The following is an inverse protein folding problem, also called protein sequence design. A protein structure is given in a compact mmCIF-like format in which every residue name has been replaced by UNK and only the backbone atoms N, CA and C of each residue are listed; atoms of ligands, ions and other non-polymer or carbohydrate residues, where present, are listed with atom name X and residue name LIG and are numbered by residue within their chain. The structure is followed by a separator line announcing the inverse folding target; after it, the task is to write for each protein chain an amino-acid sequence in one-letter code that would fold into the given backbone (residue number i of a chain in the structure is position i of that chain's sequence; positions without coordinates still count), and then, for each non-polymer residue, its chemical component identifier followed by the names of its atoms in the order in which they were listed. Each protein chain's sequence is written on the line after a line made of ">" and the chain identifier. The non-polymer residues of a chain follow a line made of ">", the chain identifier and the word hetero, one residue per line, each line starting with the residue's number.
data_IF_950092817726
#
_entry.id   IF_950092817726
#
_cell.length_a   1.000
_cell.length_b   1.000
_cell.length_c   1.000
_cell.angle_alpha   90.00
_cell.angle_beta   90.00
_cell.angle_gamma   90.00
#
_symmetry.space_group_name_H-M   'P 1'
#
loop_
_entity.id
_entity.type
_entity.pdbx_description
1 polymer ?
#
# COMPACT_ATOMS: atom_id res chain seq x y z
N UNK A 1 -9.67 -11.38 -18.69
CA UNK A 1 -10.98 -12.24 -18.92
C UNK A 1 -11.68 -10.59 -18.97
N UNK A 2 -12.22 -9.92 -18.72
CA UNK A 2 -12.71 -8.30 -19.17
C UNK A 2 -12.41 -7.69 -20.60
N UNK A 3 -11.00 -7.70 -20.67
CA UNK A 3 -10.84 -7.02 -22.05
C UNK A 3 -10.78 -8.21 -23.27
N UNK A 4 -11.30 -9.82 -22.84
CA UNK A 4 -12.09 -10.37 -23.89
C UNK A 4 -13.22 -10.24 -23.98
N UNK A 5 -13.71 -10.26 -22.96
CA UNK A 5 -15.49 -10.20 -23.08
C UNK A 5 -15.88 -8.72 -23.74
N UNK A 6 -15.10 -8.04 -23.75
CA UNK A 6 -15.30 -6.27 -24.22
C UNK A 6 -15.30 -5.99 -25.33
N UNK A 7 -14.11 -6.37 -25.72
CA UNK A 7 -13.31 -6.19 -27.04
C UNK A 7 -12.75 -7.55 -28.02
N UNK A 8 -12.94 -8.35 -27.27
CA UNK A 8 -12.49 -9.71 -28.26
C UNK A 8 -10.98 -10.28 -28.49
N UNK A 9 -10.39 -9.52 -27.59
CA UNK A 9 -8.86 -9.35 -27.72
C UNK A 9 -8.50 -9.26 -26.17
N UNK A 10 -6.86 -9.70 -25.70
CA UNK A 10 -6.50 -8.93 -24.64
C UNK A 10 -5.63 -7.55 -25.20
N UNK A 11 -5.32 -7.32 -26.15
CA UNK A 11 -5.02 -6.19 -26.82
C UNK A 11 -5.61 -5.07 -26.95
N UNK A 12 -5.71 -3.81 -26.79
CA UNK A 12 -6.56 -2.98 -26.67
C UNK A 12 -6.32 -1.36 -26.97
N UNK A 13 -6.60 -0.60 -27.91
CA UNK A 13 -5.83 0.50 -28.23
C UNK A 13 -6.46 1.53 -27.13
N UNK A 14 -6.21 2.36 -26.60
CA UNK A 14 -6.18 3.39 -26.01
C UNK A 14 -6.54 4.33 -26.43
N UNK A 15 -6.93 5.27 -25.98
CA UNK A 15 -7.54 6.88 -26.37
C UNK A 15 -6.69 7.70 -27.27
N UNK A 16 -5.04 7.26 -26.49
CA UNK A 16 -3.99 8.09 -27.58
C UNK A 16 -3.37 7.61 -28.64
N UNK A 17 -4.13 6.09 -29.14
CA UNK A 17 -3.56 5.37 -29.90
C UNK A 17 -2.59 4.44 -29.63
N UNK A 18 -2.22 4.17 -28.65
CA UNK A 18 -1.00 3.59 -28.47
C UNK A 18 -1.75 1.97 -27.99
N UNK A 19 -1.82 0.96 -28.73
CA UNK A 19 -2.08 -0.41 -28.16
C UNK A 19 -1.29 -0.93 -26.68
N UNK A 20 -2.13 -1.32 -25.97
CA UNK A 20 -1.85 -1.90 -24.65
C UNK A 20 -2.08 -3.22 -24.21
N UNK A 21 -0.95 -4.46 -23.98
CA UNK A 21 -1.60 -5.87 -23.67
C UNK A 21 -2.03 -6.39 -22.73
N UNK A 22 -3.22 -6.80 -22.41
CA UNK A 22 -3.53 -7.26 -20.68
C UNK A 22 -3.27 -8.70 -20.72
N UNK A 23 -2.34 -9.47 -22.00
CA UNK A 23 -2.44 -10.64 -21.49
C UNK A 23 -1.05 -10.79 -21.44
N UNK A 24 -1.28 -12.12 -21.00
CA UNK A 24 0.07 -12.97 -20.45
C UNK A 24 -0.16 -12.89 -19.36
N UNK A 25 0.67 -13.86 -17.97
CA UNK A 25 1.22 -14.11 -17.22
C UNK A 25 1.56 -12.16 -16.02
N UNK A 26 1.04 -11.71 -15.47
CA UNK A 26 0.93 -10.19 -14.99
C UNK A 26 1.98 -10.49 -13.48
N UNK A 27 3.01 -9.90 -13.61
CA UNK A 27 4.38 -9.69 -12.55
C UNK A 27 3.17 -9.30 -11.45
N UNK A 28 4.25 -10.01 -10.02
CA UNK A 28 4.08 -9.78 -8.07
C UNK A 28 5.26 -8.98 -7.82
N UNK A 29 5.22 -8.28 -7.19
CA UNK A 29 6.60 -7.56 -6.70
C UNK A 29 5.77 -7.32 -4.70
N UNK A 30 7.26 -7.40 -4.69
CA UNK A 30 7.03 -7.03 -2.89
C UNK A 30 7.68 -5.74 -2.54
N UNK A 31 6.55 -4.90 -2.23
CA UNK A 31 7.44 -3.70 -1.41
C UNK A 31 9.03 -3.71 -1.22
N UNK A 32 8.52 -4.21 -0.28
CA UNK A 32 10.13 -4.23 1.22
C UNK A 32 11.11 -4.67 -0.34
N UNK A 33 11.45 -6.13 -0.96
CA UNK A 33 11.67 -7.10 -1.85
C UNK A 33 12.57 -5.76 -2.75
N UNK A 34 11.81 -5.19 -3.06
CA UNK A 34 12.12 -5.01 -4.86
C UNK A 34 12.57 -3.40 -3.81
N UNK A 35 12.02 -3.09 -3.21
CA UNK A 35 12.89 -1.65 -2.62
C UNK A 35 14.32 -2.03 -1.88
N UNK A 36 14.22 -2.79 -1.39
CA UNK A 36 15.73 -3.51 -1.09
C UNK A 36 16.29 -3.60 -2.09
N UNK A 37 16.37 -4.49 -3.29
CA UNK A 37 16.95 -4.28 -4.16
C UNK A 37 17.68 -3.52 -5.02
N UNK A 38 16.80 -1.72 -5.06
CA UNK A 38 16.97 -0.81 -5.68
C UNK A 38 17.86 -0.35 -4.58
N UNK A 39 17.80 -0.13 -3.71
CA UNK A 39 18.81 0.31 -2.58
C UNK A 39 20.17 -0.41 -2.27
N UNK A 40 20.11 -1.27 -2.65
CA UNK A 40 21.13 -2.12 -2.53
C UNK A 40 21.57 -2.90 -1.10
N UNK A 41 20.83 -2.06 0.21
CA UNK A 41 20.69 -2.83 1.17
C UNK A 41 19.20 -3.32 1.88
N UNK A 42 19.11 -4.45 2.90
CA UNK A 42 17.78 -4.58 3.52
C UNK A 42 17.18 -3.77 4.13
N UNK A 43 15.71 -3.55 3.80
CA UNK A 43 14.57 -3.01 4.46
C UNK A 43 13.82 -3.59 5.14
N UNK A 44 13.74 -3.17 6.15
CA UNK A 44 12.88 -4.45 6.97
C UNK A 44 11.52 -3.92 7.67
N UNK A 45 10.58 -4.61 7.43
CA UNK A 45 8.98 -3.73 7.86
C UNK A 45 9.28 -3.91 9.64
N UNK A 46 8.94 -2.68 9.80
CA UNK A 46 8.72 -2.47 11.30
C UNK A 46 7.44 -3.62 12.06
N UNK A 47 7.65 -4.49 12.50
CA UNK A 47 6.91 -5.73 12.75
C UNK A 47 6.49 -4.99 15.10
N UNK A 48 6.92 -3.96 15.46
CA UNK A 48 6.59 -3.51 16.58
C UNK A 48 8.04 -4.01 17.78
N UNK A 49 7.88 -3.61 18.72
CA UNK A 49 8.72 -3.92 19.76
C UNK A 49 10.15 -5.35 19.89
N UNK A 50 9.21 -5.99 19.22
CA UNK A 50 9.26 -7.43 19.22
C UNK A 50 10.43 -7.56 18.24
N UNK A 51 9.93 -7.11 17.05
CA UNK A 51 10.54 -7.44 15.45
C UNK A 51 10.94 -5.97 14.70
N UNK A 52 11.66 -4.97 15.61
CA UNK A 52 12.03 -3.86 15.04
C UNK A 52 12.57 -3.48 13.37
N UNK A 53 12.26 -2.76 12.40
CA UNK A 53 12.41 -2.94 11.65
C UNK A 53 13.90 -2.04 11.06
N UNK A 54 13.87 -1.82 9.79
CA UNK A 54 14.39 -0.20 9.31
C UNK A 54 14.44 0.94 10.00
N UNK A 55 15.31 1.59 10.53
CA UNK A 55 15.11 2.86 11.71
C UNK A 55 14.35 4.27 10.83
N UNK A 56 13.67 4.91 11.41
CA UNK A 56 13.35 6.39 10.96
C UNK A 56 14.32 7.27 9.82
N UNK A 57 14.96 6.93 11.42
CA UNK A 57 15.93 8.18 11.29
C UNK A 57 17.10 7.34 9.71
N UNK A 58 17.70 6.31 9.54
CA UNK A 58 17.97 5.51 8.50
C UNK A 58 17.04 5.88 7.07
N UNK A 59 16.01 5.17 6.71
CA UNK A 59 15.18 5.81 6.07
C UNK A 59 14.92 7.08 5.62
N UNK A 60 15.19 7.78 6.53
CA UNK A 60 15.05 9.81 6.40
C UNK A 60 16.34 10.06 5.75
N UNK A 61 17.61 9.58 6.20
CA UNK A 61 19.12 9.80 5.30
C UNK A 61 19.05 9.42 3.99
N UNK A 62 18.72 8.08 3.65
CA UNK A 62 18.05 7.24 2.66
C UNK A 62 17.17 8.76 1.65
N UNK A 63 16.39 9.07 2.08
CA UNK A 63 15.18 10.49 1.45
C UNK A 63 16.01 11.13 1.07
N UNK A 64 16.65 11.87 1.94
CA UNK A 64 17.24 13.43 1.83
C UNK A 64 18.82 12.64 0.95
N UNK A 65 19.19 11.81 0.70
CA UNK A 65 20.15 11.73 0.07
C UNK A 65 19.72 11.72 -1.61
N UNK A 66 18.70 11.33 -1.99
CA UNK A 66 18.25 10.77 -3.28
C UNK A 66 16.81 11.98 -3.42
N UNK A 67 16.80 12.78 -2.98
CA UNK A 67 16.20 14.28 -2.99
C UNK A 67 14.15 13.34 -2.71
N UNK A 68 14.29 12.86 -2.09
CA UNK A 68 12.97 12.28 -2.36
C UNK A 68 12.34 13.31 -0.91
N UNK A 69 11.11 13.70 -1.52
CA UNK A 69 10.19 14.91 -0.62
C UNK A 69 9.78 13.95 0.71
N UNK A 70 9.55 14.28 1.77
CA UNK A 70 9.55 14.29 3.21
C UNK A 70 8.22 14.81 3.63
N UNK A 71 7.25 13.88 5.02
CA UNK A 71 6.00 14.47 5.10
C UNK A 71 6.25 15.41 6.63
N UNK A 72 5.73 16.09 6.58
CA UNK A 72 6.17 16.73 8.12
C UNK A 72 5.71 15.95 9.44
N UNK A 73 5.01 14.54 8.89
CA UNK A 73 4.92 13.82 10.42
C UNK A 73 5.56 12.40 9.62
N UNK A 74 6.17 12.26 9.90
CA UNK A 74 6.85 10.96 9.24
C UNK A 74 6.68 9.53 10.26
N UNK A 75 6.55 8.26 9.26
CA UNK A 75 6.46 6.98 9.84
C UNK A 75 7.10 6.16 9.32
N UNK A 76 7.89 5.22 10.11
CA UNK A 76 8.30 3.98 8.74
C UNK A 76 7.73 3.66 7.72
N UNK A 77 6.69 3.53 7.42
CA UNK A 77 5.46 3.50 6.59
C UNK A 77 5.90 4.51 5.55
N UNK A 78 5.56 5.66 5.60
CA UNK A 78 5.87 6.66 4.88
C UNK A 78 6.50 6.96 4.16
N UNK A 79 7.85 6.82 5.31
CA UNK A 79 9.25 7.11 4.14
C UNK A 79 9.36 5.27 3.32
N UNK A 80 8.97 4.06 3.79
CA UNK A 80 8.86 2.95 2.80
C UNK A 80 8.35 3.45 1.68
N UNK A 81 7.41 3.86 2.04
CA UNK A 81 6.20 3.95 0.79
C UNK A 81 6.99 5.61 -0.43
N UNK A 82 6.94 6.39 -0.23
CA UNK A 82 8.20 7.65 -0.96
C UNK A 82 8.98 6.82 -1.42
N UNK A 83 9.98 6.02 -0.61
CA UNK A 83 11.61 5.68 -1.48
C UNK A 83 10.86 4.59 -2.33
N UNK A 84 9.98 3.95 -1.59
CA UNK A 84 9.50 3.17 -3.38
C UNK A 84 8.88 3.69 -4.06
N UNK A 85 7.77 4.79 -4.20
CA UNK A 85 7.19 5.63 -5.09
C UNK A 85 8.32 6.31 -6.30
N UNK A 86 9.61 6.72 -5.74
CA UNK A 86 10.47 6.97 -6.36
C UNK A 86 11.08 5.94 -7.63
N UNK A 87 11.64 5.05 -6.76
CA UNK A 87 12.00 3.93 -7.83
C UNK A 87 10.97 3.51 -8.88
N UNK A 88 9.49 3.08 -8.20
CA UNK A 88 8.93 2.43 -9.34
C UNK A 88 7.51 3.36 -9.76
N UNK A 89 7.06 3.87 -9.51
CA UNK A 89 5.75 4.38 -9.78
C UNK A 89 5.49 4.54 -10.90
N UNK A 90 6.16 5.42 -11.49
CA UNK A 90 6.06 5.79 -13.44
C UNK A 90 6.74 5.05 -14.42
N UNK A 91 7.60 3.61 -13.26
CA UNK A 91 7.67 2.82 -14.12
C UNK A 91 7.01 1.09 -14.50
N UNK A 92 6.21 0.98 -13.54
CA UNK A 92 5.64 0.39 -14.14
C UNK A 92 4.41 0.03 -15.14
N UNK A 93 4.95 -0.33 -16.12
CA UNK A 93 4.01 0.05 -17.45
C UNK A 93 3.24 -0.86 -17.92
N UNK A 94 3.93 -2.23 -17.45
CA UNK A 94 2.90 -3.58 -17.31
C UNK A 94 2.04 -3.99 -16.36
N UNK A 95 0.84 -4.89 -16.32
CA UNK A 95 0.24 -4.71 -15.41
C UNK A 95 0.90 -5.87 -14.13
N UNK A 96 1.18 -4.73 -13.07
CA UNK A 96 1.90 -5.52 -11.76
C UNK A 96 1.02 -5.74 -11.00
N UNK A 97 1.10 -6.31 -9.65
CA UNK A 97 0.74 -6.63 -8.40
C UNK A 97 1.93 -6.16 -7.74
N UNK A 98 1.47 -5.28 -6.74
CA UNK A 98 2.53 -4.64 -5.57
C UNK A 98 1.80 -5.05 -4.31
N UNK A 99 2.48 -5.54 -3.54
CA UNK A 99 2.30 -6.31 -2.18
C UNK A 99 2.82 -5.93 -1.19
N UNK A 100 2.28 -6.53 0.42
CA UNK A 100 3.72 -6.14 1.55
C UNK A 100 3.88 -4.79 1.78
N UNK A 101 2.34 -3.84 1.63
CA UNK A 101 2.26 -2.68 1.92
C UNK A 101 2.87 -2.32 3.51
N UNK A 102 2.94 -1.09 4.37
CA UNK A 102 3.41 -1.11 6.00
C UNK A 102 1.85 -0.99 6.04
N UNK A 103 2.32 -1.51 7.59
CA UNK A 103 0.99 -1.18 8.68
C UNK A 103 0.64 0.18 9.04
N UNK A 104 1.75 0.70 9.00
CA UNK A 104 1.54 2.26 9.51
C UNK A 104 0.48 3.18 8.36
N UNK A 105 0.87 2.29 7.14
CA UNK A 105 -0.08 3.62 6.77
C UNK A 105 -1.22 2.41 5.47
N UNK A 106 -1.71 1.70 6.51
CA UNK A 106 -3.18 1.04 6.37
C UNK A 106 -3.81 0.69 7.33
N UNK A 107 -4.60 1.59 7.49
CA UNK A 107 -5.17 1.66 8.82
C UNK A 107 -6.26 0.73 9.10
N UNK A 108 -7.51 0.53 7.54
CA UNK A 108 -8.23 -0.41 7.22
C UNK A 108 -7.70 -1.82 6.90
N UNK A 109 -6.96 -2.13 6.66
CA UNK A 109 -6.10 -3.54 6.42
C UNK A 109 -5.88 -4.28 7.11
N UNK A 110 -6.10 -5.40 6.91
CA UNK A 110 -5.86 -6.74 8.03
C UNK A 110 -4.23 -7.24 8.12
N UNK A 111 -3.82 -7.06 9.28
CA UNK A 111 -2.25 -7.75 9.22
C UNK A 111 -1.96 -8.82 8.45
N UNK A 112 -0.67 -8.88 8.12
CA UNK A 112 -0.27 -10.10 7.29
C UNK A 112 -0.36 -11.42 8.40
N UNK A 113 -0.76 -12.59 8.05
CA UNK A 113 -1.11 -13.47 8.73
C UNK A 113 0.44 -13.96 8.86
N UNK A 114 1.79 -14.39 8.43
CA UNK A 114 2.86 -14.65 8.70
C UNK A 114 4.17 -13.50 8.46
N UNK A 115 3.48 -12.65 8.15
CA UNK A 115 5.11 -11.56 7.57
C UNK A 115 4.11 -10.29 8.81
N UNK A 116 5.09 -9.83 10.12
CA UNK A 116 5.44 -9.25 11.17
C UNK A 116 5.54 -7.70 10.29
N UNK A 117 4.58 -6.58 10.31
CA UNK A 117 4.95 -5.15 10.29
C UNK A 117 4.16 -4.61 8.53
N UNK A 118 3.78 -6.03 7.92
CA UNK A 118 3.08 -5.21 6.75
C UNK A 118 1.80 -6.04 6.72
N UNK A 119 0.65 -5.46 5.93
CA UNK A 119 -0.55 -6.15 5.86
C UNK A 119 -0.92 -6.96 4.60
N UNK A 120 -2.37 -7.51 4.56
CA UNK A 120 -2.61 -8.15 3.49
C UNK A 120 -2.95 -7.38 2.53
N UNK A 121 -2.39 -6.37 1.73
CA UNK A 121 -3.05 -5.56 0.79
C UNK A 121 -2.39 -5.79 -0.95
N UNK A 122 -3.05 -5.72 -1.83
CA UNK A 122 -2.40 -5.71 -2.78
C UNK A 122 -2.72 -4.37 -4.03
N UNK A 123 -1.72 -3.59 -4.30
CA UNK A 123 -2.81 -2.98 -5.46
C UNK A 123 -1.87 -3.01 -7.02
N UNK A 124 -2.86 -2.76 -7.61
CA UNK A 124 -2.61 -3.18 -9.51
C UNK A 124 -1.68 -2.05 -10.09
N UNK A 125 -0.82 -1.97 -10.23
CA UNK A 125 -0.17 -1.16 -11.46
C UNK A 125 -0.40 -1.25 -12.68
N UNK A 126 -0.73 -0.21 -13.35
CA UNK A 126 -1.31 -0.27 -15.07
C UNK A 126 -0.80 0.60 -15.80
N UNK A 127 0.33 1.16 -16.46
CA UNK A 127 1.13 1.78 -16.96
C UNK A 127 1.51 3.63 -16.62
N UNK A 128 1.91 2.72 -15.42
CA UNK A 128 2.34 3.81 -14.05
C UNK A 128 1.24 4.58 -13.48
N UNK A 129 0.25 3.65 -12.90
CA UNK A 129 -0.64 4.08 -12.44
C UNK A 129 -1.82 3.11 -11.59
N UNK A 130 -2.37 3.67 -10.52
CA UNK A 130 -2.81 2.65 -9.56
C UNK A 130 -4.36 2.61 -10.13
N UNK A 131 -4.44 1.16 -10.75
CA UNK A 131 -5.67 1.05 -11.60
C UNK A 131 -6.56 0.64 -10.28
N UNK A 132 -6.27 -0.58 -9.70
CA UNK A 132 -7.25 -0.99 -8.57
C UNK A 132 -5.98 -1.25 -7.15
N UNK A 133 -7.16 -1.89 -6.06
CA UNK A 133 -6.32 -2.32 -5.02
C UNK A 133 -7.32 -3.21 -4.36
N UNK A 134 -6.84 -3.66 -3.54
CA UNK A 134 -7.84 -4.87 -2.60
C UNK A 134 -6.83 -5.22 -1.98
N UNK A 135 -8.07 -5.78 -0.77
CA UNK A 135 -7.20 -6.35 0.85
C UNK A 135 -8.22 -6.80 1.59
N UNK A 136 -7.75 -7.73 2.47
CA UNK A 136 -8.07 -8.73 2.90
C UNK A 136 -8.79 -7.25 4.70
N UNK A 137 -10.05 -6.83 4.81
CA UNK A 137 -10.62 -6.22 5.90
C UNK A 137 -10.45 -6.77 7.22
N UNK A 138 -10.03 -5.47 7.85
CA UNK A 138 -9.91 -5.79 9.14
C UNK A 138 -10.73 -5.62 10.44
N UNK A 139 -11.16 -7.09 10.47
CA UNK A 139 -12.19 -7.18 10.84
C UNK A 139 -12.08 -6.77 13.01
N UNK A 140 -11.14 -6.62 13.92
CA UNK A 140 -10.68 -6.79 14.98
C UNK A 140 -11.28 -5.59 15.29
N UNK A 141 -11.95 -5.29 16.10
CA UNK A 141 -12.07 -3.61 16.71
C UNK A 141 -11.27 -2.88 17.70
N UNK A 142 -10.60 -3.93 18.66
CA UNK A 142 -9.83 -3.91 19.47
C UNK A 142 -8.43 -2.77 18.54
N UNK A 143 -7.77 -3.82 17.64
CA UNK A 143 -7.03 -3.75 16.58
C UNK A 143 -7.35 -2.61 16.00
N UNK A 144 -8.90 -2.00 15.75
CA UNK A 144 -8.85 -1.62 14.54
C UNK A 144 -8.83 0.15 15.58
N UNK A 145 -9.63 0.21 17.11
CA UNK A 145 -9.13 1.43 17.74
C UNK A 145 -7.54 1.86 17.61
N UNK A 146 -6.96 0.97 17.91
CA UNK A 146 -5.31 1.04 18.30
C UNK A 146 -4.92 1.88 17.09
N UNK A 147 -5.41 1.34 15.97
CA UNK A 147 -4.74 2.25 14.43
C UNK A 147 -5.46 3.08 14.73
N UNK A 148 -6.69 3.83 14.71
CA UNK A 148 -7.43 5.13 14.54
C UNK A 148 -6.89 5.91 16.00
N UNK A 149 -6.26 5.48 16.70
CA UNK A 149 -5.55 5.83 18.38
C UNK A 149 -4.31 6.71 17.44
N UNK A 150 -3.13 5.72 16.82
CA UNK A 150 -2.61 6.06 16.18
C UNK A 150 -2.29 6.95 15.33
N UNK A 151 -3.51 7.27 14.29
CA UNK A 151 -3.61 8.19 13.24
C UNK A 151 -4.14 9.16 13.55
N UNK A 152 -4.68 9.42 14.73
CA UNK A 152 -5.29 10.63 15.47
C UNK A 152 -4.10 11.59 16.25
N UNK A 153 -3.03 10.42 16.33
CA UNK A 153 -2.03 11.26 17.14
C UNK A 153 -1.11 12.06 16.09
N UNK A 154 -1.39 11.65 14.82
CA UNK A 154 -0.18 12.34 13.63
C UNK A 154 -0.74 13.12 12.75
N UNK A 155 -2.43 13.27 13.12
CA UNK A 155 -3.59 14.10 12.54
C UNK A 155 -3.20 15.02 13.80
N UNK A 156 -2.99 15.10 15.13
CA UNK A 156 -2.62 16.29 16.39
C UNK A 156 -0.78 17.00 15.62
N UNK A 157 -0.27 15.82 15.36
CA UNK A 157 1.16 16.52 14.91
C UNK A 157 1.28 17.41 13.55
N UNK A 158 -0.24 17.14 12.99
CA UNK A 158 0.21 18.24 11.44
C UNK A 158 -0.17 17.10 10.74
N UNK A 159 -0.61 15.97 10.38
CA UNK A 159 -0.92 15.08 9.33
C UNK A 159 -2.28 15.19 8.66
N UNK A 160 -2.49 16.01 7.65
CA UNK A 160 -3.72 16.06 7.07
C UNK A 160 -4.21 15.07 6.72
N UNK A 161 -3.64 13.91 6.50
CA UNK A 161 -4.23 13.04 5.47
C UNK A 161 -4.98 11.86 6.54
N UNK A 162 -4.61 12.15 7.98
CA UNK A 162 -4.73 11.04 9.44
C UNK A 162 -6.44 11.78 9.76
N UNK A 163 -7.22 10.31 9.81
CA UNK A 163 -8.70 10.58 10.31
C UNK A 163 -8.79 11.12 11.89
N UNK A 164 -9.77 11.68 12.47
CA UNK A 164 -10.45 11.41 13.38
C UNK A 164 -11.15 9.78 13.92
N UNK A 165 -11.19 9.70 15.25
CA UNK A 165 -12.02 8.08 15.19
C UNK A 165 -13.17 8.41 15.31
N UNK A 166 -13.69 7.42 14.23
CA UNK A 166 -15.11 7.43 14.26
C UNK A 166 -15.61 5.72 14.77
N UNK A 167 -16.17 6.53 16.40
CA UNK A 167 -16.63 5.73 17.31
C UNK A 167 -18.07 4.77 16.40
N UNK A 168 -18.58 5.64 15.97
CA UNK A 168 -19.82 5.03 15.01
C UNK A 168 -19.56 3.70 14.46
N UNK A 169 -18.62 3.60 13.57
CA UNK A 169 -17.74 2.55 12.93
C UNK A 169 -17.44 1.25 14.06
N UNK A 170 -16.36 1.75 14.94
CA UNK A 170 -15.96 0.86 15.85
C UNK A 170 -17.38 0.26 16.87
N UNK A 171 -18.14 0.75 16.63
CA UNK A 171 -19.52 0.33 17.43
C UNK A 171 -19.87 -0.90 16.66
N UNK A 172 -20.76 -0.58 15.66
CA UNK A 172 -20.53 -1.45 14.25
C UNK A 172 -19.80 -2.49 14.00
N UNK A 173 -18.27 -2.05 14.24
CA UNK A 173 -17.72 -3.04 13.76
C UNK A 173 -17.61 -4.21 15.04
N UNK A 174 -18.05 -4.12 16.26
CA UNK A 174 -17.85 -4.47 17.00
C UNK A 174 -18.99 -5.60 17.80
N UNK A 175 -20.13 -5.16 16.71
CA UNK A 175 -21.87 -5.93 16.64
C UNK A 175 -20.97 -7.65 16.08
N UNK A 176 -19.74 -7.27 15.37
CA UNK A 176 -19.58 -8.29 14.51
C UNK A 176 -19.40 -8.07 12.82
N UNK A 177 -18.00 -8.16 12.66
CA UNK A 177 -17.74 -8.27 10.76
C UNK A 177 -17.52 -9.73 10.73
N UNK A 178 -17.61 -10.55 9.56
CA UNK A 178 -17.47 -11.50 9.31
C UNK A 178 -15.66 -11.41 8.69
N UNK A 179 -14.98 -12.70 8.24
CA UNK A 179 -14.26 -12.60 7.45
C UNK A 179 -14.26 -12.01 6.52
N UNK A 180 -13.96 -10.93 5.41
CA UNK A 180 -14.22 -10.19 4.11
C UNK A 180 -12.76 -9.91 3.32
N UNK A 181 -13.25 -9.38 2.18
CA UNK A 181 -11.92 -9.11 0.98
C UNK A 181 -12.73 -7.71 0.51
N UNK A 182 -11.93 -6.78 0.23
CA UNK A 182 -12.31 -5.65 -0.38
C UNK A 182 -12.07 -4.93 -1.84
N UNK A 183 -12.15 -4.77 -2.72
CA UNK A 183 -11.58 -4.55 -4.46
C UNK A 183 -12.32 -3.29 -4.79
N UNK A 184 -11.46 -1.98 -4.54
CA UNK A 184 -11.49 -0.79 -5.44
C UNK A 184 -11.03 -1.17 -6.73
N UNK A 185 -11.79 -0.32 -7.96
CA UNK A 185 -10.78 -0.28 -9.25
C UNK A 185 -11.74 0.97 -9.69
N UNK A 186 -10.48 2.20 -10.34
CA UNK A 186 -10.72 3.14 -11.39
C UNK A 186 -11.58 2.39 -12.44
N UNK A 187 -12.38 3.42 -13.30
CA UNK A 187 -13.25 3.24 -14.22
C UNK A 187 -12.76 4.14 -15.56
N UNK A 188 -12.20 5.36 -15.16
CA UNK A 188 -11.55 6.17 -15.59
C UNK A 188 -10.75 5.88 -17.12
#
# INVERSE_FOLDING_TARGET
>A
KTAMDVYGSHKVTLLDGTEYDFGGEWKTISMYDSLSESLGEEIVPNGGPDAPGTSVEHLGAIADKLGVERDDVENHGKLVEHLWEHFYEDKLYEPTFVRDFPVETSPLVKAHRSKPGVVEKWDLYVRGFELATGYSELNDPIVQRERFVAQAKDALAGDEEACDIDEDFLEALGVGMPPAGGMGMGID
#
